data_IF_641181379414
#
_entry.id   IF_641181379414
#
_cell.length_a   1.000
_cell.length_b   1.000
_cell.length_c   1.000
_cell.angle_alpha   90.00
_cell.angle_beta   90.00
_cell.angle_gamma   90.00
#
_symmetry.space_group_name_H-M   'P 1'
#
loop_
_entity.id
_entity.type
_entity.pdbx_description
1 polymer ?
#
# COMPACT_ATOMS: atom_id res chain seq x y z
N UNK A 1 -29.46 -5.25 -13.93
CA UNK A 1 -28.39 -6.13 -14.21
C UNK A 1 -27.49 -6.56 -13.70
N UNK A 2 -28.07 -7.85 -13.60
CA UNK A 2 -27.05 -8.92 -12.50
C UNK A 2 -25.91 -9.01 -12.79
N UNK A 3 -24.94 -8.26 -11.76
CA UNK A 3 -23.56 -8.15 -12.24
C UNK A 3 -22.85 -10.20 -11.69
N UNK A 4 -22.08 -10.44 -12.84
CA UNK A 4 -21.50 -11.73 -12.88
C UNK A 4 -20.49 -11.51 -12.04
N UNK A 5 -20.65 -12.62 -10.99
CA UNK A 5 -19.88 -12.62 -9.46
C UNK A 5 -18.53 -12.75 -9.85
N UNK A 6 -17.95 -13.06 -11.20
CA UNK A 6 -16.67 -13.87 -12.10
C UNK A 6 -15.94 -12.72 -12.13
N UNK A 7 -17.00 -11.21 -12.11
CA UNK A 7 -15.97 -9.88 -12.60
C UNK A 7 -14.56 -9.92 -11.56
N UNK A 8 -13.86 -9.93 -12.29
CA UNK A 8 -12.59 -9.18 -11.67
C UNK A 8 -12.96 -7.72 -10.75
N UNK A 9 -12.32 -7.49 -9.26
CA UNK A 9 -12.53 -6.29 -8.87
C UNK A 9 -12.06 -5.05 -9.39
N UNK A 10 -11.12 -4.90 -10.25
CA UNK A 10 -10.63 -4.17 -10.34
C UNK A 10 -11.43 -4.05 -12.12
N UNK A 11 -12.32 -4.93 -13.06
CA UNK A 11 -12.84 -4.73 -13.87
C UNK A 11 -14.29 -4.02 -13.52
N UNK A 12 -14.79 -4.40 -12.78
CA UNK A 12 -15.93 -3.98 -11.80
C UNK A 12 -15.41 -2.48 -11.15
N UNK A 13 -14.33 -2.18 -10.52
CA UNK A 13 -13.98 -0.48 -10.12
C UNK A 13 -14.13 0.00 -11.20
N UNK A 14 -13.42 -0.17 -12.46
CA UNK A 14 -13.71 0.57 -13.50
C UNK A 14 -14.91 1.04 -14.30
N UNK A 15 -15.29 0.08 -14.14
CA UNK A 15 -17.17 0.35 -14.56
C UNK A 15 -17.58 0.93 -13.77
N UNK A 16 -17.34 1.47 -12.56
CA UNK A 16 -17.46 2.68 -11.54
C UNK A 16 -17.48 3.85 -12.19
N UNK A 17 -16.62 4.04 -12.92
CA UNK A 17 -15.89 5.61 -12.87
C UNK A 17 -16.72 6.37 -14.34
N UNK A 18 -17.44 5.42 -14.90
CA UNK A 18 -18.37 5.82 -15.67
C UNK A 18 -20.26 5.99 -15.82
N UNK A 19 -20.11 5.87 -14.68
CA UNK A 19 -21.99 6.40 -13.63
C UNK A 19 -21.91 7.46 -12.91
N UNK A 20 -23.11 7.75 -13.33
CA UNK A 20 -23.43 8.79 -12.25
C UNK A 20 -23.33 7.84 -10.67
N UNK A 21 -23.11 9.41 -9.99
CA UNK A 21 -22.40 9.59 -8.72
C UNK A 21 -23.21 8.71 -7.44
N UNK A 22 -24.57 8.71 -7.78
CA UNK A 22 -24.78 8.23 -6.79
C UNK A 22 -25.55 6.18 -7.24
N UNK A 23 -25.48 6.39 -8.50
CA UNK A 23 -25.04 5.01 -8.77
C UNK A 23 -23.58 4.37 -8.59
N UNK A 24 -22.83 5.13 -8.26
CA UNK A 24 -21.57 4.79 -8.03
C UNK A 24 -21.34 4.31 -6.28
N UNK A 25 -22.05 4.98 -5.71
CA UNK A 25 -21.65 4.98 -4.38
C UNK A 25 -22.53 3.62 -4.29
N UNK A 26 -23.80 3.34 -4.78
CA UNK A 26 -24.45 2.28 -4.32
C UNK A 26 -24.13 0.78 -4.61
N UNK A 27 -23.14 1.35 -5.85
CA UNK A 27 -22.50 0.04 -6.25
C UNK A 27 -20.78 -0.21 -5.28
N UNK A 28 -20.50 0.78 -5.08
CA UNK A 28 -19.23 1.09 -3.84
C UNK A 28 -19.62 -0.21 -2.53
N UNK A 29 -20.84 -0.53 -2.14
CA UNK A 29 -21.08 -1.09 -0.96
C UNK A 29 -20.99 -2.57 -2.06
N UNK A 30 -21.63 -3.21 -2.81
CA UNK A 30 -20.74 -4.31 -3.43
C UNK A 30 -19.52 -5.06 -3.58
N UNK A 31 -18.48 -3.85 -3.46
CA UNK A 31 -17.39 -3.49 -3.22
C UNK A 31 -16.64 -4.83 -1.86
N UNK A 32 -17.74 -4.65 -1.06
CA UNK A 32 -17.06 -5.75 0.16
C UNK A 32 -17.41 -7.26 -0.09
N UNK A 33 -18.48 -7.47 -0.38
CA UNK A 33 -18.74 -8.84 -1.22
C UNK A 33 -17.81 -9.74 -1.99
N UNK A 34 -17.34 -8.56 -2.73
CA UNK A 34 -16.19 -8.78 -4.05
C UNK A 34 -15.17 -9.42 -3.26
N UNK A 35 -14.66 -8.24 -2.29
CA UNK A 35 -13.26 -8.66 -1.72
C UNK A 35 -13.71 -10.03 -0.73
N UNK A 36 -14.73 -10.45 -0.05
CA UNK A 36 -15.29 -11.35 0.70
C UNK A 36 -15.13 -13.11 -0.04
N UNK A 37 -15.35 -12.99 -1.56
CA UNK A 37 -15.37 -14.40 -2.10
C UNK A 37 -13.78 -13.96 -2.39
N UNK A 38 -13.09 -13.62 -2.46
CA UNK A 38 -11.87 -13.66 -2.75
C UNK A 38 -11.23 -14.60 -1.39
N UNK A 39 -11.47 -13.63 0.03
CA UNK A 39 -10.62 -13.87 1.25
C UNK A 39 -10.91 -15.21 1.20
N UNK A 40 -11.98 -15.42 1.26
CA UNK A 40 -12.50 -16.95 1.73
C UNK A 40 -11.12 -17.92 1.34
N UNK A 41 -10.42 -18.31 0.33
CA UNK A 41 -9.78 -19.10 -0.15
C UNK A 41 -7.89 -18.12 0.10
N UNK A 42 -7.59 -17.25 0.40
CA UNK A 42 -6.74 -16.80 0.91
C UNK A 42 -5.86 -16.79 2.03
N UNK A 43 -5.05 -17.38 2.54
CA UNK A 43 -4.11 -17.51 3.89
C UNK A 43 -3.63 -16.09 4.31
N UNK A 44 -3.82 -16.34 5.76
CA UNK A 44 -2.49 -14.65 6.15
C UNK A 44 -1.80 -14.43 5.40
N UNK A 45 -2.32 -13.01 5.17
CA UNK A 45 -1.73 -12.32 4.46
C UNK A 45 -0.48 -10.76 4.83
N UNK A 46 0.46 -9.83 4.16
CA UNK A 46 0.63 -8.93 4.60
C UNK A 46 0.05 -7.68 3.45
N UNK A 47 -0.77 -7.23 4.42
CA UNK A 47 -1.44 -6.02 3.53
C UNK A 47 -0.71 -4.52 3.39
N UNK A 48 -0.51 -3.85 3.01
CA UNK A 48 0.06 -2.77 2.55
C UNK A 48 -0.48 -1.74 2.12
N UNK A 49 -0.54 0.03 2.73
CA UNK A 49 -1.25 1.02 2.05
C UNK A 49 -0.24 1.55 1.12
N UNK A 50 -0.69 2.14 -0.11
CA UNK A 50 -0.23 2.89 -0.79
C UNK A 50 0.08 4.41 -0.24
N UNK A 51 -0.41 5.40 -0.05
CA UNK A 51 -0.35 6.48 0.16
C UNK A 51 0.34 6.81 1.60
N UNK A 52 1.55 7.98 1.41
CA UNK A 52 2.50 7.95 2.45
C UNK A 52 3.13 6.33 3.04
N UNK A 53 2.70 4.92 2.66
CA UNK A 53 3.57 4.06 2.65
C UNK A 53 4.61 3.19 1.33
N UNK A 54 4.00 3.34 0.54
CA UNK A 54 4.57 2.93 -0.79
C UNK A 54 4.88 4.02 -1.88
N UNK A 55 4.12 5.37 -1.73
CA UNK A 55 4.40 6.31 -2.23
C UNK A 55 4.74 7.75 -1.52
N UNK A 56 4.89 8.58 -2.01
CA UNK A 56 4.92 10.08 -1.06
C UNK A 56 3.70 10.30 -1.61
N UNK A 57 2.91 10.36 -0.24
CA UNK A 57 1.70 11.58 0.18
C UNK A 57 2.07 12.67 0.31
N UNK A 58 2.04 13.86 -0.39
CA UNK A 58 2.05 15.00 -0.02
C UNK A 58 0.58 16.13 0.29
N UNK A 59 0.67 15.99 1.15
CA UNK A 59 -0.32 17.16 1.64
C UNK A 59 -0.87 18.27 1.06
N UNK A 60 -0.27 18.68 0.88
CA UNK A 60 -0.15 20.12 0.15
C UNK A 60 0.06 19.81 -1.67
N UNK A 61 -0.27 18.40 -1.96
CA UNK A 61 -1.32 17.98 -2.97
C UNK A 61 0.07 18.59 -4.75
N UNK A 62 1.18 19.19 -4.37
CA UNK A 62 2.22 19.48 -5.18
C UNK A 62 1.82 20.49 -5.92
N UNK A 63 0.61 21.20 -5.44
CA UNK A 63 0.18 22.64 -6.29
C UNK A 63 -1.35 22.28 -6.23
N UNK A 64 -1.89 20.96 -6.26
CA UNK A 64 -2.98 21.25 -5.80
C UNK A 64 -3.84 21.13 -4.49
N UNK A 65 -5.18 21.82 -4.51
CA UNK A 65 -5.78 21.46 -3.33
C UNK A 65 -6.09 20.18 -2.82
N UNK A 66 -6.37 19.94 -1.66
CA UNK A 66 -6.77 18.41 -0.96
C UNK A 66 -7.74 18.43 -2.04
N UNK A 67 -9.10 19.28 -2.21
CA UNK A 67 -9.99 18.52 -3.26
C UNK A 67 -9.67 18.28 -4.69
N UNK A 68 -8.73 19.08 -5.60
CA UNK A 68 -8.56 18.81 -6.47
C UNK A 68 -7.22 17.49 -6.90
N UNK A 69 -6.90 16.77 -5.75
CA UNK A 69 -6.03 16.12 -5.55
C UNK A 69 -7.03 14.63 -6.28
N UNK A 70 -8.15 14.74 -6.00
CA UNK A 70 -9.48 13.71 -6.33
C UNK A 70 -10.25 14.00 -7.44
N UNK A 71 -9.47 14.64 -8.28
CA UNK A 71 -10.02 15.34 -9.67
C UNK A 71 -9.60 14.44 -10.84
N UNK A 72 -10.02 13.60 -11.32
CA UNK A 72 -9.47 12.52 -12.37
C UNK A 72 -8.35 13.22 -13.56
N UNK A 73 -8.45 13.92 -13.99
CA UNK A 73 -7.98 15.02 -14.57
C UNK A 73 -6.34 15.50 -14.42
N UNK A 74 -6.39 15.34 -12.95
CA UNK A 74 -5.23 16.10 -12.57
C UNK A 74 -4.25 14.56 -12.81
N UNK A 75 -4.56 13.46 -12.02
CA UNK A 75 -3.76 12.36 -12.16
C UNK A 75 -3.37 12.44 -10.77
N UNK A 76 -2.88 12.87 -10.09
CA UNK A 76 -2.42 13.05 -8.77
C UNK A 76 -1.94 11.50 -8.20
N UNK A 77 -2.59 10.82 -7.61
CA UNK A 77 -2.50 9.14 -7.55
C UNK A 77 -1.36 8.51 -8.66
N UNK A 78 -1.81 8.97 -9.88
CA UNK A 78 -1.43 8.24 -10.61
C UNK A 78 0.29 8.62 -10.97
N UNK A 79 0.86 9.81 -10.40
CA UNK A 79 1.68 10.70 -10.67
C UNK A 79 2.72 10.58 -9.34
N UNK A 80 2.17 10.17 -8.16
CA UNK A 80 3.13 10.17 -6.73
C UNK A 80 4.30 9.27 -7.32
N UNK A 81 5.50 9.68 -6.70
CA UNK A 81 6.84 9.44 -6.71
C UNK A 81 6.96 7.86 -5.55
N UNK A 82 7.32 7.06 -6.31
CA UNK A 82 7.39 5.86 -5.28
C UNK A 82 8.63 5.64 -3.93
N UNK A 83 8.54 5.38 -3.14
CA UNK A 83 9.65 5.14 -1.51
C UNK A 83 10.05 3.62 -2.33
N UNK A 84 11.57 4.40 -2.81
CA UNK A 84 12.02 3.03 -3.73
C UNK A 84 12.48 1.70 -2.45
N UNK A 85 12.56 2.27 -1.31
CA UNK A 85 13.25 1.06 -0.22
C UNK A 85 12.13 0.68 -0.22
N UNK A 86 10.75 0.85 -0.19
CA UNK A 86 9.40 0.17 0.27
C UNK A 86 8.92 -0.81 -0.83
N UNK A 87 9.64 -0.63 -2.37
CA UNK A 87 8.93 -1.45 -3.80
C UNK A 87 9.74 -2.48 -3.59
N UNK A 88 11.08 -2.44 -3.27
CA UNK A 88 12.23 -3.30 -2.83
C UNK A 88 11.76 -4.05 -1.50
N UNK A 89 11.33 -3.68 -0.47
CA UNK A 89 10.66 -4.38 0.57
C UNK A 89 9.70 -5.28 0.25
N UNK A 90 8.67 -4.90 -0.61
CA UNK A 90 7.57 -5.37 -1.06
C UNK A 90 7.50 -6.96 -2.23
N UNK A 91 8.47 -6.99 -2.72
CA UNK A 91 9.17 -7.43 -3.90
C UNK A 91 9.65 -8.37 -2.94
N UNK A 92 10.32 -8.53 -2.32
CA UNK A 92 11.32 -9.42 -1.17
C UNK A 92 10.43 -10.18 -0.66
N UNK A 93 9.70 -9.68 0.18
CA UNK A 93 8.12 -10.03 0.73
C UNK A 93 7.38 -11.28 0.33
N UNK A 94 7.21 -10.76 -1.39
CA UNK A 94 6.26 -11.52 -2.20
C UNK A 94 6.74 -12.77 -2.46
N UNK A 95 8.01 -13.17 -2.34
CA UNK A 95 8.89 -14.36 -2.35
C UNK A 95 8.51 -15.42 -1.63
N UNK A 96 7.83 -14.86 -0.31
CA UNK A 96 8.02 -16.04 0.44
C UNK A 96 6.47 -15.54 1.00
N UNK A 97 5.34 -14.89 1.03
CA UNK A 97 4.34 -14.87 1.59
C UNK A 97 3.46 -13.74 0.57
N UNK A 98 2.16 -14.54 0.85
CA UNK A 98 1.33 -13.33 -0.45
C UNK A 98 0.55 -11.94 0.33
N UNK A 99 1.57 -10.65 -0.30
CA UNK A 99 1.13 -10.12 -0.43
C UNK A 99 0.30 -8.64 -1.09
N UNK A 100 -0.51 -7.98 -0.74
CA UNK A 100 -2.00 -7.70 -0.70
C UNK A 100 -1.66 -6.16 -0.41
N UNK A 101 -1.79 -5.70 -1.46
CA UNK A 101 -2.47 -4.04 -1.53
C UNK A 101 -3.57 -4.01 -0.98
N UNK A 102 -3.50 -2.75 0.01
CA UNK A 102 -4.90 -2.46 0.58
C UNK A 102 -4.92 -0.86 0.98
N UNK A 103 -6.17 -0.10 -0.13
CA UNK A 103 -5.78 1.35 -0.37
C UNK A 103 -7.18 2.38 -0.08
N UNK A 104 -7.18 2.89 0.80
CA UNK A 104 -8.30 3.85 0.90
C UNK A 104 -8.56 4.90 -0.34
N UNK A 105 -9.46 4.89 -1.33
CA UNK A 105 -9.72 5.64 -2.30
C UNK A 105 -11.28 5.96 -2.54
N UNK A 106 -11.38 7.15 -3.15
CA UNK A 106 -12.73 7.99 -3.88
C UNK A 106 -12.57 6.73 -5.03
N UNK A 107 -13.81 7.12 -5.57
CA UNK A 107 -14.62 6.27 -6.76
C UNK A 107 -13.41 6.40 -7.98
N UNK A 108 -13.15 7.90 -8.11
CA UNK A 108 -12.80 8.24 -9.21
C UNK A 108 -10.87 8.51 -9.42
N UNK A 109 -10.67 8.11 -8.17
CA UNK A 109 -9.07 8.31 -8.10
C UNK A 109 -8.36 6.28 -8.32
N UNK A 110 -9.40 5.71 -8.30
CA UNK A 110 -8.84 4.24 -7.99
C UNK A 110 -8.25 3.57 -9.67
N UNK A 111 -8.68 4.39 -10.72
CA UNK A 111 -7.92 4.09 -11.82
C UNK A 111 -6.60 4.46 -12.00
N UNK A 112 -6.65 5.66 -11.49
CA UNK A 112 -4.46 6.28 -10.84
C UNK A 112 -3.90 5.33 -10.21
N UNK A 113 -4.43 4.76 -8.96
CA UNK A 113 -3.81 4.04 -7.94
C UNK A 113 -3.63 2.36 -8.67
N UNK A 114 -4.74 1.97 -9.40
CA UNK A 114 -4.45 0.79 -10.08
C UNK A 114 -3.48 1.11 -10.91
N UNK A 115 -3.07 1.47 -11.89
CA UNK A 115 -1.73 2.06 -13.05
C UNK A 115 -1.05 2.42 -12.03
N UNK A 116 -0.69 3.03 -10.99
CA UNK A 116 0.63 3.14 -10.07
C UNK A 116 1.10 1.96 -9.37
N UNK A 117 -0.10 0.94 -9.04
CA UNK A 117 -0.13 -0.26 -8.56
C UNK A 117 0.97 -1.24 -10.25
N UNK A 118 0.29 -0.99 -10.55
CA UNK A 118 0.81 -1.49 -12.26
C UNK A 118 2.49 -1.36 -12.32
N UNK A 119 2.77 0.08 -12.78
CA UNK A 119 3.92 0.23 -13.08
C UNK A 119 4.97 0.04 -11.87
N UNK A 120 4.70 0.25 -10.36
CA UNK A 120 5.83 -0.08 -10.01
C UNK A 120 6.02 -1.40 -8.80
N UNK A 121 4.31 -2.16 -9.40
CA UNK A 121 4.88 -3.22 -8.87
C UNK A 121 3.76 -4.31 -9.60
N UNK A 122 4.44 -4.59 -10.98
CA UNK A 122 3.77 -5.38 -11.82
C UNK A 122 3.58 -6.36 -11.49
N UNK A 123 4.17 -7.06 -10.35
CA UNK A 123 4.66 -8.83 -9.94
C UNK A 123 3.24 -8.86 -9.29
N UNK A 124 2.14 -8.19 -8.64
CA UNK A 124 1.17 -8.09 -7.90
C UNK A 124 -0.36 -8.49 -8.78
N UNK A 125 -1.00 -9.64 -8.18
CA UNK A 125 -1.34 -9.71 -8.83
C UNK A 125 -3.07 -9.00 -8.39
N UNK A 126 -4.03 -8.73 -9.83
CA UNK A 126 -5.05 -7.79 -9.29
C UNK A 126 -6.04 -8.68 -8.43
N UNK A 127 -5.76 -9.87 -8.16
CA UNK A 127 -6.74 -10.73 -6.84
C UNK A 127 -5.79 -10.07 -5.39
N UNK A 128 -5.01 -9.86 -5.55
CA UNK A 128 -4.03 -8.65 -4.42
C UNK A 128 -4.23 -7.67 -3.97
N UNK A 129 -5.23 -6.61 -5.22
CA UNK A 129 -5.40 -5.25 -5.25
C UNK A 129 -6.55 -5.17 -4.35
N UNK A 130 -6.81 -4.50 -2.72
CA UNK A 130 -8.08 -4.11 -2.29
C UNK A 130 -8.09 -2.48 -2.65
N UNK A 131 -9.23 -1.87 -2.90
CA UNK A 131 -9.60 -0.97 -2.72
C UNK A 131 -10.42 -0.26 -1.55
N UNK A 132 -10.73 0.19 -0.52
CA UNK A 132 -11.67 0.40 0.30
C UNK A 132 -12.10 1.80 0.31
N UNK A 133 -13.45 2.43 0.42
CA UNK A 133 -13.72 3.77 0.25
C UNK A 133 -12.68 4.42 1.50
N UNK A 134 -13.21 5.60 1.29
CA UNK A 134 -12.51 6.98 2.05
C UNK A 134 -13.37 6.89 3.29
N UNK A 135 -12.50 7.00 4.62
CA UNK A 135 -12.94 7.17 5.78
C UNK A 135 -13.58 5.47 6.24
N UNK A 136 -13.38 4.31 5.80
CA UNK A 136 -13.93 3.26 6.06
C UNK A 136 -12.79 2.24 6.61
N UNK A 137 -13.27 1.81 7.23
CA UNK A 137 -12.05 0.64 8.10
C UNK A 137 -11.64 -0.21 7.11
N UNK A 138 -10.77 -0.47 7.09
CA UNK A 138 -9.90 -1.06 5.69
C UNK A 138 -10.48 -2.67 6.33
N UNK A 139 -10.13 -2.79 7.94
CA UNK A 139 -10.79 -4.44 8.12
C UNK A 139 -12.54 -4.52 8.02
N UNK A 140 -12.86 -3.96 7.75
CA UNK A 140 -14.18 -4.29 7.40
C UNK A 140 -14.55 -5.07 5.58
N UNK A 141 -13.15 -4.75 5.29
CA UNK A 141 -13.13 -4.97 3.36
C UNK A 141 -12.25 -6.55 3.93
N UNK A 142 -11.24 -6.97 4.61
CA UNK A 142 -10.59 -7.68 4.55
C UNK A 142 -11.13 -8.87 6.00
N UNK A 143 -12.57 -8.98 6.48
CA UNK A 143 -12.77 -9.55 7.35
C UNK A 143 -13.15 -11.42 7.91
N UNK A 144 -12.37 -11.35 8.89
CA UNK A 144 -11.93 -12.89 8.50
C UNK A 144 -10.63 -13.11 8.48
N UNK A 145 -9.93 -12.24 7.74
CA UNK A 145 -8.57 -12.28 7.12
C UNK A 145 -7.50 -11.59 8.01
N UNK A 146 -8.13 -9.95 8.77
CA UNK A 146 -7.29 -8.84 9.43
C UNK A 146 -6.50 -10.19 11.01
N UNK A 147 -7.51 -10.46 11.52
CA UNK A 147 -6.75 -11.52 12.67
C UNK A 147 -5.55 -11.83 12.43
N UNK A 148 -5.65 -12.56 11.45
CA UNK A 148 -3.85 -13.31 11.37
C UNK A 148 -3.06 -12.67 10.28
N UNK A 149 -3.35 -11.47 10.18
CA UNK A 149 -2.45 -10.92 8.98
C UNK A 149 -1.42 -9.47 9.59
N UNK A 150 -1.00 -8.90 8.63
CA UNK A 150 0.03 -7.97 9.18
C UNK A 150 -1.39 -6.68 8.05
N UNK A 151 -0.96 -5.86 8.67
CA UNK A 151 -0.85 -4.17 7.69
C UNK A 151 0.33 -3.82 8.20
N UNK A 152 1.03 -3.15 7.05
CA UNK A 152 1.86 -2.15 6.75
C UNK A 152 1.26 -0.61 6.64
N UNK A 153 0.61 0.58 7.44
CA UNK A 153 0.39 1.71 6.90
C UNK A 153 1.09 2.77 7.77
N UNK A 154 0.82 3.85 7.02
CA UNK A 154 0.92 5.18 7.99
C UNK A 154 0.22 5.91 8.87
N UNK A 155 -1.16 5.58 8.74
CA UNK A 155 -2.06 6.28 9.22
C UNK A 155 -2.46 5.66 10.12
N UNK A 156 -2.65 6.20 11.71
CA UNK A 156 -2.86 5.68 12.79
C UNK A 156 -4.37 5.04 13.30
N UNK A 157 -5.21 5.28 12.83
CA UNK A 157 -6.55 5.13 12.56
C UNK A 157 -6.52 3.53 12.03
N UNK A 158 -5.95 3.57 11.00
CA UNK A 158 -6.22 2.03 10.41
C UNK A 158 -5.32 0.91 11.12
N UNK A 159 -4.08 1.19 11.48
CA UNK A 159 -3.28 0.58 12.48
C UNK A 159 -4.24 0.14 14.15
N UNK A 160 -4.86 1.36 14.60
CA UNK A 160 -5.25 0.89 15.94
C UNK A 160 -6.74 0.12 15.22
N UNK A 161 -7.28 0.10 14.14
CA UNK A 161 -8.86 -0.99 13.41
C UNK A 161 -7.72 -1.94 13.09
N UNK A 162 -6.88 -2.24 12.78
CA UNK A 162 -6.13 -3.55 12.77
C UNK A 162 -5.96 -4.55 13.84
N UNK A 163 -5.12 -3.84 14.27
CA UNK A 163 -4.68 -4.09 15.53
C UNK A 163 -6.13 -4.53 16.82
N UNK A 164 -6.80 -4.11 16.58
CA UNK A 164 -7.96 -4.03 17.65
C UNK A 164 -9.06 -5.66 17.29
N UNK A 165 -8.66 -6.18 15.88
CA UNK A 165 -9.24 -6.97 15.15
C UNK A 165 -8.39 -7.84 15.32
N UNK A 166 -7.35 -8.07 15.59
CA UNK A 166 -6.10 -9.29 16.10
C UNK A 166 -5.14 -9.38 14.92
N UNK A 167 -5.53 -8.63 14.00
CA UNK A 167 -4.36 -8.60 13.11
C UNK A 167 -2.74 -7.74 13.45
N UNK A 168 -1.31 -7.49 13.22
CA UNK A 168 -0.38 -7.23 13.57
C UNK A 168 0.26 -5.88 12.88
N UNK A 169 -0.17 -4.66 13.09
CA UNK A 169 0.08 -3.79 12.63
C UNK A 169 1.05 -2.97 12.88
N UNK A 170 1.68 -2.63 11.41
CA UNK A 170 3.21 -2.19 11.69
C UNK A 170 3.06 -0.89 10.71
N UNK A 171 3.65 0.40 12.05
CA UNK A 171 3.50 1.71 11.56
C UNK A 171 4.83 1.80 10.14
N UNK A 172 4.47 2.41 9.11
CA UNK A 172 5.22 2.85 8.41
C UNK A 172 5.35 4.81 9.08
N UNK A 173 6.40 4.73 9.57
CA UNK A 173 7.02 6.07 9.83
C UNK A 173 7.66 7.03 8.18
N UNK A 174 6.72 8.24 8.28
CA UNK A 174 7.31 9.29 6.90
C UNK A 174 7.26 10.21 7.32
N UNK A 175 7.35 11.72 6.83
CA UNK A 175 7.17 12.56 7.32
C UNK A 175 5.94 13.37 7.40
N UNK A 176 4.57 12.50 7.43
CA UNK A 176 3.31 13.25 7.04
C UNK A 176 2.90 13.10 8.45
N UNK A 177 2.31 11.61 8.79
CA UNK A 177 1.96 10.85 9.85
C UNK A 177 2.63 11.29 11.15
N UNK A 178 1.99 11.28 12.32
CA UNK A 178 2.84 11.40 13.19
C UNK A 178 3.49 10.36 14.19
N UNK A 179 5.00 10.03 13.89
CA UNK A 179 5.19 8.92 15.00
C UNK A 179 4.31 8.05 16.23
N UNK A 180 4.28 6.85 16.44
CA UNK A 180 3.39 6.58 17.38
C UNK A 180 4.80 5.34 18.04
N UNK A 181 5.14 5.37 19.75
CA UNK A 181 5.54 3.98 19.76
C UNK A 181 4.65 3.09 20.14
N UNK A 182 3.12 3.45 19.85
CA UNK A 182 2.57 1.66 20.16
C UNK A 182 2.69 0.67 18.96
N UNK A 183 2.79 1.23 18.24
CA UNK A 183 3.56 -0.49 16.96
C UNK A 183 4.55 -0.02 16.64
N UNK A 184 5.27 -1.00 16.46
CA UNK A 184 6.58 -1.77 16.27
C UNK A 184 6.33 -0.64 14.67
N UNK A 185 7.48 0.06 14.14
CA UNK A 185 7.93 0.24 12.80
C UNK A 185 8.66 -0.23 11.98
N UNK A 186 8.63 0.29 10.75
CA UNK A 186 9.63 0.20 9.55
C UNK A 186 9.90 1.86 9.51
N UNK A 187 10.92 2.58 9.47
CA UNK A 187 11.32 3.86 8.90
C UNK A 187 11.54 3.98 7.84
N UNK A 188 10.61 4.69 7.25
CA UNK A 188 10.75 4.84 5.42
C UNK A 188 11.08 5.91 5.51
N UNK A 189 10.98 6.89 6.18
CA UNK A 189 11.52 8.22 6.29
C UNK A 189 13.22 8.44 6.03
N UNK A 190 13.79 7.80 7.04
CA UNK A 190 15.36 8.27 7.25
C UNK A 190 15.57 7.25 6.30
N UNK A 191 15.37 6.48 5.70
CA UNK A 191 16.41 5.20 4.29
C UNK A 191 15.74 6.41 3.34
N UNK A 192 14.41 7.05 2.99
CA UNK A 192 14.71 8.11 1.72
C UNK A 192 14.56 8.71 1.71
N UNK A 193 15.22 9.40 2.93
CA UNK A 193 16.11 10.78 3.59
C UNK A 193 17.67 10.52 2.83
N UNK A 194 17.92 9.36 3.61
CA UNK A 194 19.35 9.03 2.99
C UNK A 194 19.54 8.56 1.76
N UNK A 195 18.72 8.23 1.14
CA UNK A 195 19.09 7.82 -0.48
C UNK A 195 18.47 9.24 -1.13
N UNK A 196 17.85 9.54 -1.24
CA UNK A 196 17.88 11.39 -1.63
C UNK A 196 19.25 11.97 -1.23
N UNK A 197 19.78 11.91 -0.27
CA UNK A 197 21.18 12.60 0.09
C UNK A 197 22.34 12.34 -0.41
N UNK A 198 22.09 10.52 -1.61
CA UNK A 198 22.87 10.44 -2.34
C UNK A 198 22.83 10.41 -3.79
N UNK A 199 21.73 11.15 -3.78
CA UNK A 199 21.59 11.69 -5.50
C UNK A 199 21.96 12.84 -5.99
N UNK A 200 22.81 13.40 -4.95
CA UNK A 200 23.42 14.63 -5.51
C UNK A 200 24.63 14.20 -6.66
N UNK A 201 24.19 14.70 -8.07
CA UNK A 201 24.92 14.59 -9.26
C UNK A 201 26.30 14.55 -8.68
N UNK A 202 27.35 13.68 -9.31
CA UNK A 202 28.98 14.05 -9.86
C UNK A 202 29.43 13.90 -11.19
N UNK A 203 30.37 14.62 -12.00
CA UNK A 203 30.10 15.16 -12.97
C UNK A 203 31.39 13.73 -13.37
N UNK A 204 31.78 12.62 -12.07
CA UNK A 204 32.78 12.03 -12.18
C UNK A 204 32.39 10.34 -12.62
N UNK A 205 32.24 10.09 -13.74
CA UNK A 205 31.31 8.36 -14.28
C UNK A 205 31.63 7.43 -12.91
N UNK A 206 32.85 7.63 -12.34
CA UNK A 206 33.70 6.53 -11.63
C UNK A 206 32.86 6.70 -10.05
N UNK A 207 32.51 7.83 -9.92
CA UNK A 207 32.03 8.06 -8.38
C UNK A 207 30.77 7.95 -8.72
N UNK A 208 30.13 8.28 -9.47
CA UNK A 208 28.77 7.46 -9.61
C UNK A 208 28.74 6.19 -10.10
N UNK A 209 29.23 5.14 -10.80
CA UNK A 209 29.00 3.72 -10.29
C UNK A 209 29.77 3.52 -8.96
N UNK A 210 30.44 3.99 -8.21
CA UNK A 210 30.47 3.49 -7.08
C UNK A 210 29.45 3.87 -5.84
N UNK A 211 29.13 5.40 -6.37
CA UNK A 211 27.81 5.59 -5.78
C UNK A 211 26.42 4.56 -5.71
N UNK A 212 25.99 4.40 -7.42
CA UNK A 212 24.99 3.08 -7.43
C UNK A 212 25.28 2.23 -6.85
N UNK A 213 26.33 1.12 -6.68
CA UNK A 213 26.80 -0.03 -5.75
C UNK A 213 26.48 0.16 -4.88
N UNK A 214 26.92 1.42 -3.59
CA UNK A 214 26.96 1.90 -2.16
C UNK A 214 25.18 2.01 -2.16
N UNK A 215 24.43 2.39 -2.79
CA UNK A 215 22.97 2.59 -2.83
C UNK A 215 22.61 1.31 -2.64
N UNK A 216 22.75 0.63 -3.86
CA UNK A 216 22.04 -0.94 -4.18
C UNK A 216 22.29 -1.80 -3.11
N UNK A 217 23.70 -1.98 -2.45
CA UNK A 217 23.83 -2.58 -0.83
C UNK A 217 23.62 -2.47 0.23
N UNK A 218 22.89 -0.66 0.08
CA UNK A 218 22.65 -0.24 1.29
C UNK A 218 21.45 -1.19 1.33
N UNK A 219 20.38 -0.36 0.56
CA UNK A 219 18.85 -0.88 0.28
C UNK A 219 18.77 -2.72 0.36
N UNK A 220 19.86 -3.27 -0.13
CA UNK A 220 19.20 -4.64 0.30
C UNK A 220 19.44 -5.14 1.57
N UNK A 221 20.40 -4.37 2.23
CA UNK A 221 21.26 -4.72 3.67
C UNK A 221 19.49 -4.56 4.39
N UNK A 222 19.10 -2.98 4.21
CA UNK A 222 17.91 -2.63 4.74
C UNK A 222 15.99 -3.55 4.51
N UNK A 223 16.29 -4.05 3.33
CA UNK A 223 14.90 -5.00 2.78
C UNK A 223 15.68 -6.34 3.82
N UNK A 224 16.73 -6.60 3.85
CA UNK A 224 17.17 -8.20 4.58
C UNK A 224 16.78 -7.83 5.86
N UNK A 225 17.20 -6.91 6.64
CA UNK A 225 16.85 -6.58 7.98
C UNK A 225 15.22 -6.68 8.28
N UNK A 226 14.72 -5.69 7.60
CA UNK A 226 13.23 -5.18 8.10
C UNK A 226 12.23 -6.92 7.35
N UNK A 227 13.07 -7.48 6.17
CA UNK A 227 12.30 -8.62 6.06
C UNK A 227 12.51 -10.05 7.08
N UNK A 228 13.66 -10.09 7.61
CA UNK A 228 13.87 -10.71 8.73
C UNK A 228 12.96 -10.23 10.25
N UNK A 229 12.72 -9.71 10.54
CA UNK A 229 11.86 -8.58 11.61
C UNK A 229 10.59 -8.79 11.15
N UNK A 230 10.23 -9.09 9.59
CA UNK A 230 8.99 -9.24 9.37
C UNK A 230 8.29 -10.34 9.58
N UNK A 231 9.41 -11.65 8.78
CA UNK A 231 9.06 -12.91 9.68
C UNK A 231 9.10 -13.57 11.05
N UNK A 232 10.07 -12.71 11.58
CA UNK A 232 9.96 -12.94 13.27
C UNK A 232 8.33 -12.54 13.98
N UNK A 233 7.93 -11.82 12.93
CA UNK A 233 6.71 -11.42 13.62
C UNK A 233 5.53 -12.42 13.03
N UNK A 234 5.57 -12.77 11.82
CA UNK A 234 4.45 -13.90 11.57
C UNK A 234 4.73 -15.18 12.46
N UNK A 235 5.87 -15.69 12.36
CA UNK A 235 6.20 -16.54 13.19
C UNK A 235 5.81 -16.27 14.32
N UNK A 236 5.89 -15.80 14.91
CA UNK A 236 5.31 -15.19 16.16
C UNK A 236 3.57 -15.53 16.87
N UNK A 237 2.76 -14.79 15.67
CA UNK A 237 1.56 -15.23 15.30
C UNK A 237 1.15 -16.47 15.26
N UNK A 238 2.06 -17.23 14.27
CA UNK A 238 1.75 -18.37 13.83
C UNK A 238 1.86 -19.28 15.57
N UNK A 239 2.24 -19.22 16.42
CA UNK A 239 2.79 -19.89 17.34
C UNK A 239 1.34 -19.63 18.25
N UNK A 240 1.27 -18.60 18.54
CA UNK A 240 -0.14 -18.51 19.57
C UNK A 240 -1.31 -18.39 19.18
N UNK A 241 -1.74 -19.75 18.11
CA UNK A 241 -3.04 -20.23 17.43
C UNK A 241 -2.61 -21.30 17.32
#
# INVERSE_FOLDING_TARGET
MELNIDTNCITYLKSLQSLPLQQAISLWDNLKEINYAKLKSMKPSIYIDIDGTLAYFYRNGRGFTYEEMFFPENHYFRNLEPHIYMIYLVETLSKFRDVCIISSADYKTIQDKYEWIKEYLPFISDDNIFFCPLGVDKTKFVKGNAEKSILIDDYNLNLEAWDKNGGVAIKAINNINTPTERFVHINVRDKENWLKSQMESSDDEQIEKLKAKIIEMQIKNWVKADTEFIKQVLNINERCN
#
